data_IF_234336236575
#
_entry.id   IF_234336236575
#
_cell.length_a   1.000
_cell.length_b   1.000
_cell.length_c   1.000
_cell.angle_alpha   90.00
_cell.angle_beta   90.00
_cell.angle_gamma   90.00
#
_symmetry.space_group_name_H-M   'P 1'
#
loop_
_entity.id
_entity.type
_entity.pdbx_description
1 polymer ?
#
# COMPACT_ATOMS: atom_id res chain seq x y z
N UNK A 1 8.04 22.95 -4.24
CA UNK A 1 7.01 22.76 -3.61
C UNK A 1 7.05 21.08 -2.85
N UNK A 2 7.77 20.78 -1.83
CA UNK A 2 8.13 19.81 -1.08
C UNK A 2 6.82 19.05 -0.81
N UNK A 3 5.96 18.10 -0.96
CA UNK A 3 5.40 17.77 -0.09
C UNK A 3 6.14 16.15 0.69
N UNK A 4 6.59 16.54 2.10
CA UNK A 4 7.55 15.83 2.79
C UNK A 4 7.02 14.79 3.09
N UNK A 5 8.48 13.41 3.52
CA UNK A 5 7.24 12.16 3.54
C UNK A 5 6.78 12.45 5.20
N UNK A 6 5.72 12.23 4.93
CA UNK A 6 4.68 11.82 6.27
C UNK A 6 4.49 10.80 6.40
N UNK A 7 5.06 10.09 8.35
CA UNK A 7 5.42 9.47 8.74
C UNK A 7 4.54 8.35 8.69
N UNK A 8 3.17 8.86 9.10
CA UNK A 8 1.20 7.98 9.16
C UNK A 8 1.60 7.33 7.65
N UNK A 9 2.03 7.53 6.19
CA UNK A 9 1.76 6.96 5.26
C UNK A 9 3.63 6.36 4.86
N UNK A 10 4.51 6.00 5.85
CA UNK A 10 5.63 5.79 5.65
C UNK A 10 6.04 3.89 5.11
N UNK A 11 4.56 3.66 5.47
CA UNK A 11 4.61 2.09 5.12
C UNK A 11 3.68 2.09 3.80
N UNK A 12 3.21 2.92 3.38
CA UNK A 12 3.01 3.04 1.47
C UNK A 12 3.94 2.84 1.23
N UNK A 13 5.05 4.10 1.29
CA UNK A 13 5.88 4.52 0.73
C UNK A 13 7.08 2.92 0.27
N UNK A 14 7.53 2.59 2.01
CA UNK A 14 8.04 1.25 1.57
C UNK A 14 7.51 0.44 0.44
N UNK A 15 5.85 -0.07 0.88
CA UNK A 15 5.83 -0.86 -0.28
C UNK A 15 5.65 -0.34 -1.77
N UNK A 16 5.53 1.03 -2.28
CA UNK A 16 5.71 1.18 -3.19
C UNK A 16 7.51 1.13 -3.93
N UNK A 17 8.78 1.30 -3.04
CA UNK A 17 10.30 1.32 -2.93
C UNK A 17 10.12 -0.65 -3.48
N UNK A 18 9.62 -0.88 -2.72
CA UNK A 18 9.86 -2.46 -2.60
C UNK A 18 9.55 -2.92 -3.80
N UNK A 19 7.92 -2.52 -4.63
CA UNK A 19 7.58 -2.91 -5.67
C UNK A 19 8.42 -2.20 -7.08
N UNK A 20 8.95 -1.34 -6.89
CA UNK A 20 9.91 -0.45 -8.03
C UNK A 20 10.68 -1.39 -8.22
N UNK A 21 11.57 -1.30 -6.97
CA UNK A 21 12.62 -2.41 -7.08
C UNK A 21 12.57 -3.84 -7.39
N UNK A 22 11.76 -4.53 -6.83
CA UNK A 22 11.48 -5.49 -7.94
C UNK A 22 11.01 -6.23 -8.91
N UNK A 23 10.04 -4.99 -9.48
CA UNK A 23 10.04 -4.81 -11.42
C UNK A 23 10.91 -3.69 -11.75
N UNK A 24 12.21 -3.71 -11.14
CA UNK A 24 13.39 -2.35 -11.91
C UNK A 24 13.58 -2.47 -12.73
N UNK A 25 13.88 -4.28 -13.43
CA UNK A 25 14.34 -4.78 -14.59
C UNK A 25 13.45 -4.86 -15.98
N UNK A 26 11.89 -5.08 -15.50
CA UNK A 26 10.56 -5.49 -16.04
C UNK A 26 10.26 -4.37 -16.91
N UNK A 27 9.35 -5.16 -17.65
CA UNK A 27 8.66 -3.97 -19.48
C UNK A 27 7.52 -3.50 -18.43
N UNK A 28 7.44 -1.98 -19.13
CA UNK A 28 6.14 -1.56 -18.93
C UNK A 28 4.78 -2.08 -18.51
N UNK A 29 4.59 -3.07 -19.72
CA UNK A 29 3.63 -4.09 -19.86
C UNK A 29 3.46 -4.99 -18.65
N UNK A 30 4.56 -5.78 -18.35
CA UNK A 30 4.43 -6.57 -16.89
C UNK A 30 4.13 -6.12 -15.78
N UNK A 31 4.61 -4.56 -15.75
CA UNK A 31 4.33 -3.76 -14.74
C UNK A 31 2.76 -3.48 -14.55
N UNK A 32 2.09 -3.25 -15.76
CA UNK A 32 0.44 -2.85 -15.79
C UNK A 32 -0.22 -3.83 -15.34
N UNK A 33 0.31 -5.00 -15.84
CA UNK A 33 -0.87 -6.17 -15.81
C UNK A 33 -0.88 -7.14 -14.32
N UNK A 34 0.84 -6.89 -13.72
CA UNK A 34 1.19 -6.87 -12.13
C UNK A 34 -0.05 -5.86 -11.23
N UNK A 35 -0.11 -4.61 -11.39
CA UNK A 35 -0.97 -3.79 -10.99
C UNK A 35 -2.50 -3.90 -11.00
N UNK A 36 -2.72 -4.20 -12.27
CA UNK A 36 -4.14 -4.11 -12.84
C UNK A 36 -4.60 -5.54 -12.18
N UNK A 37 -4.01 -6.71 -11.92
CA UNK A 37 -4.28 -8.20 -11.50
C UNK A 37 -4.34 -7.69 -9.98
N UNK A 38 -3.27 -7.04 -8.98
CA UNK A 38 -3.52 -6.95 -8.08
C UNK A 38 -5.02 -6.13 -7.51
N UNK A 39 -5.51 -4.98 -8.61
CA UNK A 39 -6.69 -4.05 -8.17
C UNK A 39 -7.85 -4.85 -8.07
N UNK A 40 -7.81 -5.93 -9.44
CA UNK A 40 -8.96 -6.39 -9.43
C UNK A 40 -9.57 -7.36 -8.46
N UNK A 41 -8.54 -8.28 -7.75
CA UNK A 41 -8.03 -9.37 -6.56
C UNK A 41 -8.03 -8.47 -5.21
N UNK A 42 -7.65 -7.34 -5.03
CA UNK A 42 -7.64 -7.15 -3.82
C UNK A 42 -9.33 -6.08 -3.70
N UNK A 43 -9.63 -6.38 -2.10
CA UNK A 43 -11.07 -6.15 -1.78
C UNK A 43 -10.61 -4.57 -1.29
N UNK A 44 -11.39 -3.30 -1.35
CA UNK A 44 -11.82 -2.26 -0.75
C UNK A 44 -10.64 -2.07 -0.09
N UNK A 45 -10.25 -1.20 -0.19
CA UNK A 45 -9.09 -1.00 0.97
C UNK A 45 -9.50 0.22 1.77
N UNK A 46 -9.58 -0.74 3.11
CA UNK A 46 -10.06 -0.29 4.65
C UNK A 46 -9.26 1.11 4.87
N UNK A 47 -8.05 1.80 4.28
CA UNK A 47 -7.67 2.60 4.61
C UNK A 47 -7.49 3.75 3.70
N UNK A 48 -7.87 3.61 2.42
CA UNK A 48 -7.84 4.00 1.57
C UNK A 48 -9.31 4.86 0.72
N UNK A 49 -10.31 3.81 1.13
CA UNK A 49 -11.60 4.31 0.95
C UNK A 49 -12.20 5.32 1.65
N UNK A 50 -12.86 7.00 0.60
CA UNK A 50 -12.97 7.81 0.74
C UNK A 50 -11.77 9.14 1.36
N UNK A 51 -10.37 8.35 0.87
CA UNK A 51 -9.30 9.14 1.03
C UNK A 51 -10.12 11.15 0.31
N UNK A 52 -10.30 10.55 -0.98
CA UNK A 52 -10.97 11.56 -1.75
C UNK A 52 -11.52 12.62 -1.60
N UNK A 53 -12.65 11.72 -0.23
CA UNK A 53 -13.65 12.58 0.58
C UNK A 53 -13.27 13.49 1.52
N UNK A 54 -11.91 13.21 2.06
CA UNK A 54 -11.55 13.69 3.12
C UNK A 54 -11.20 12.51 4.25
N UNK A 55 -12.09 11.23 4.12
CA UNK A 55 -11.40 10.34 5.28
C UNK A 55 -10.06 10.07 5.37
N UNK A 56 -8.97 10.43 6.11
CA UNK A 56 -8.04 10.26 6.00
C UNK A 56 -7.69 9.20 7.60
N UNK A 57 -6.33 8.13 6.95
CA UNK A 57 -6.05 7.68 8.54
C UNK A 57 -5.81 8.33 9.76
N UNK A 58 -6.21 8.02 11.12
CA UNK A 58 -5.76 8.94 12.09
C UNK A 58 -3.94 9.05 12.33
N UNK A 59 -3.61 7.62 12.17
CA UNK A 59 -1.92 7.68 12.73
C UNK A 59 -1.32 6.96 11.85
N UNK A 60 -0.13 6.26 12.63
CA UNK A 60 0.58 5.45 11.26
C UNK A 60 0.03 3.79 11.48
N UNK A 61 0.29 3.23 10.51
CA UNK A 61 0.43 1.67 10.81
C UNK A 61 1.70 1.13 11.41
N UNK A 62 1.56 1.02 12.87
CA UNK A 62 2.63 0.19 13.56
C UNK A 62 3.07 -1.40 13.22
N UNK A 63 4.09 -1.51 13.34
CA UNK A 63 4.24 -2.93 13.13
C UNK A 63 3.44 -3.83 13.81
N UNK A 64 2.72 -3.68 15.13
CA UNK A 64 2.03 -4.39 15.97
C UNK A 64 0.92 -4.57 15.01
N UNK A 65 0.46 -3.33 14.67
CA UNK A 65 -0.88 -3.60 13.71
C UNK A 65 -0.64 -4.53 12.54
N UNK A 66 0.17 -4.95 11.91
CA UNK A 66 0.48 -6.00 11.08
C UNK A 66 0.75 -7.28 11.50
N UNK A 67 1.34 -7.55 12.63
CA UNK A 67 1.50 -8.90 12.79
C UNK A 67 0.11 -9.42 14.14
N UNK A 68 -0.85 -8.79 14.59
CA UNK A 68 -2.04 -8.58 14.59
C UNK A 68 -3.06 -9.19 13.31
N UNK A 69 -2.99 -8.38 12.34
CA UNK A 69 -3.53 -8.94 11.04
C UNK A 69 -3.18 -9.92 10.74
N UNK A 70 -1.66 -10.34 10.28
CA UNK A 70 -1.14 -11.68 9.85
C UNK A 70 -1.56 -12.42 10.93
N UNK A 71 -2.27 -12.81 11.93
CA UNK A 71 -2.48 -13.80 12.83
C UNK A 71 -4.08 -13.99 12.62
N UNK A 72 -4.39 -13.21 11.99
CA UNK A 72 -5.86 -13.26 11.96
C UNK A 72 -6.32 -14.23 10.69
N UNK A 73 -5.26 -13.74 9.96
CA UNK A 73 -5.07 -14.62 8.34
C UNK A 73 -5.14 -16.10 8.10
N UNK A 74 -4.35 -16.68 9.60
CA UNK A 74 -3.88 -18.29 9.70
C UNK A 74 -4.59 -18.94 10.63
N UNK A 75 -5.78 -18.31 11.15
CA UNK A 75 -7.49 -19.12 11.82
C UNK A 75 -8.29 -19.73 10.70
#
# INVERSE_FOLDING_TARGET
MGHGFRPKYLQDYVCEMVWRENFRRECQKTRIHYLLKGMMQAPPSCWWKGYFQGHRREGELTVAYFLERMRQKTA
#
